data_IF_422321979958
#
_entry.id   IF_422321979958
#
_cell.length_a   1.000
_cell.length_b   1.000
_cell.length_c   1.000
_cell.angle_alpha   90.00
_cell.angle_beta   90.00
_cell.angle_gamma   90.00
#
_symmetry.space_group_name_H-M   'P 1'
#
loop_
_entity.id
_entity.type
_entity.pdbx_description
1 polymer ?
#
# COMPACT_ATOMS: atom_id res chain seq x y z
N UNK A 1 0.93 12.29 21.23
CA UNK A 1 0.44 12.56 19.87
C UNK A 1 0.78 14.73 19.26
N UNK A 2 0.94 14.02 17.76
CA UNK A 2 0.96 15.22 17.22
C UNK A 2 -0.07 16.31 16.86
N UNK A 3 -0.35 17.71 16.94
CA UNK A 3 -1.51 18.40 16.68
C UNK A 3 -1.09 19.58 16.09
N UNK A 4 -2.35 19.69 15.07
CA UNK A 4 -2.22 21.02 14.15
C UNK A 4 -2.85 21.76 14.19
N UNK A 5 -2.68 22.88 14.35
CA UNK A 5 -3.54 24.25 14.22
C UNK A 5 -3.26 24.63 13.13
N UNK A 6 -3.95 24.73 12.18
CA UNK A 6 -3.98 25.52 11.09
C UNK A 6 -5.09 26.83 11.33
N UNK A 7 -4.00 28.36 10.62
CA UNK A 7 -4.79 29.38 10.72
C UNK A 7 -4.98 29.77 9.22
N UNK A 8 -6.27 30.14 9.31
CA UNK A 8 -6.70 30.59 7.42
C UNK A 8 -5.97 32.62 7.41
N UNK A 9 -6.14 32.76 6.17
CA UNK A 9 -5.77 34.08 6.27
C UNK A 9 -6.64 35.40 6.85
N UNK A 10 -7.66 34.85 7.11
CA UNK A 10 -8.65 35.48 7.58
C UNK A 10 -9.21 35.56 9.65
N UNK A 11 -7.84 34.46 9.81
CA UNK A 11 -7.60 34.40 11.35
C UNK A 11 -8.49 33.24 12.33
N UNK A 12 -9.41 32.79 11.24
CA UNK A 12 -9.85 31.58 11.46
C UNK A 12 -8.86 30.30 11.75
N UNK A 13 -8.91 29.53 12.93
CA UNK A 13 -8.36 28.40 13.37
C UNK A 13 -9.31 27.04 13.46
N UNK A 14 -8.26 26.12 13.45
CA UNK A 14 -8.76 24.92 13.42
C UNK A 14 -7.71 24.26 14.34
N UNK A 15 -7.86 23.26 15.21
CA UNK A 15 -7.33 22.63 16.28
C UNK A 15 -7.17 21.14 16.27
N UNK A 16 -6.60 20.15 15.63
CA UNK A 16 -6.81 19.01 15.58
C UNK A 16 -5.63 17.87 16.10
N UNK A 17 -5.73 16.67 16.72
CA UNK A 17 -4.67 15.92 17.19
C UNK A 17 -4.67 14.95 15.65
N UNK A 18 -3.75 14.65 15.38
CA UNK A 18 -3.37 13.53 14.33
C UNK A 18 -3.15 11.86 14.88
N UNK A 19 -3.11 10.91 14.24
CA UNK A 19 -4.10 11.14 13.04
C UNK A 19 -5.41 10.86 13.04
N UNK A 20 -6.26 11.53 11.85
CA UNK A 20 -7.42 11.95 11.76
C UNK A 20 -7.95 10.97 10.05
N UNK A 21 -8.82 10.70 9.93
CA UNK A 21 -9.67 10.30 8.52
C UNK A 21 -9.46 11.42 7.52
N UNK A 22 -8.93 11.69 6.81
CA UNK A 22 -8.25 12.46 5.71
C UNK A 22 -9.56 13.24 4.57
N UNK A 23 -10.11 12.52 4.71
CA UNK A 23 -11.65 12.88 4.15
C UNK A 23 -12.73 13.72 5.23
N UNK A 24 -12.89 13.50 6.19
CA UNK A 24 -13.34 14.02 7.49
C UNK A 24 -12.60 15.43 7.93
N UNK A 25 -11.11 15.10 7.81
CA UNK A 25 -10.42 16.06 8.49
C UNK A 25 -9.98 17.45 7.62
N UNK A 26 -10.09 17.06 5.64
CA UNK A 26 -9.81 17.75 4.96
C UNK A 26 -12.04 18.71 4.94
N UNK A 27 -12.95 17.86 5.26
CA UNK A 27 -14.27 18.50 5.07
C UNK A 27 -14.62 19.29 6.82
N UNK A 28 -13.83 19.07 8.23
CA UNK A 28 -13.70 20.10 8.77
C UNK A 28 -12.56 21.00 8.77
N UNK A 29 -11.51 21.02 8.02
CA UNK A 29 -10.63 22.38 7.20
C UNK A 29 -11.85 23.35 6.63
N UNK A 30 -12.30 22.66 5.88
CA UNK A 30 -13.47 23.43 4.81
C UNK A 30 -14.59 24.50 5.49
N UNK A 31 -15.20 23.36 6.61
CA UNK A 31 -16.45 23.91 7.54
C UNK A 31 -15.64 24.99 8.66
N UNK A 32 -14.33 25.41 8.73
CA UNK A 32 -13.24 26.11 9.24
C UNK A 32 -12.89 27.24 8.53
N UNK A 33 -13.07 27.28 6.97
CA UNK A 33 -12.93 28.20 5.75
C UNK A 33 -11.41 27.72 5.45
N UNK A 34 -11.11 26.71 5.36
CA UNK A 34 -9.68 26.44 5.18
C UNK A 34 -9.96 25.58 3.65
N UNK A 35 -9.92 25.96 2.41
CA UNK A 35 -10.22 25.22 1.23
C UNK A 35 -9.29 24.85 0.69
N UNK A 36 -7.63 24.48 1.64
CA UNK A 36 -7.07 23.66 0.52
C UNK A 36 -6.92 22.01 1.00
N UNK A 37 -6.61 21.16 0.09
CA UNK A 37 -6.68 20.06 0.91
C UNK A 37 -5.46 19.85 1.71
N UNK A 38 -5.25 19.17 2.14
CA UNK A 38 -3.95 18.54 3.45
C UNK A 38 -2.57 18.53 2.66
N UNK A 39 -3.16 17.62 1.60
CA UNK A 39 -2.01 17.61 0.35
C UNK A 39 -1.20 18.35 -0.15
N UNK A 40 -1.80 19.51 -0.10
CA UNK A 40 -1.18 20.76 -0.83
C UNK A 40 -0.72 21.60 0.30
N UNK A 41 -0.99 21.20 1.49
CA UNK A 41 -0.60 22.39 2.53
C UNK A 41 1.04 22.58 3.23
N UNK A 42 1.80 22.85 3.09
CA UNK A 42 3.37 22.38 3.37
C UNK A 42 2.98 22.92 4.79
N UNK A 43 3.75 22.24 5.48
CA UNK A 43 4.43 22.23 7.16
C UNK A 43 5.20 23.29 6.85
N UNK A 44 5.74 23.98 5.81
CA UNK A 44 6.75 24.88 6.45
C UNK A 44 6.42 25.87 5.50
N UNK A 45 6.42 27.33 5.88
CA UNK A 45 5.94 28.40 4.34
C UNK A 45 5.23 28.72 3.72
N UNK A 46 3.88 27.92 4.05
CA UNK A 46 2.49 27.78 3.23
C UNK A 46 2.24 29.04 2.74
N UNK A 47 1.83 29.21 1.61
CA UNK A 47 1.18 29.86 0.79
C UNK A 47 -0.50 29.81 0.93
N UNK A 48 -0.81 30.28 2.01
CA UNK A 48 -2.35 30.79 1.84
C UNK A 48 -3.61 30.48 3.49
N UNK A 49 -2.04 29.77 4.18
CA UNK A 49 -2.39 28.96 5.52
C UNK A 49 -1.26 29.29 6.30
N UNK A 50 -1.42 29.20 7.90
CA UNK A 50 -0.61 29.27 9.02
C UNK A 50 -0.89 28.16 9.53
N UNK A 51 0.24 26.80 9.44
CA UNK A 51 0.62 25.87 9.67
C UNK A 51 1.69 25.52 11.10
N UNK A 52 0.93 25.56 12.56
CA UNK A 52 1.70 24.76 13.43
C UNK A 52 1.78 23.65 14.08
N UNK A 53 2.72 22.80 14.01
CA UNK A 53 2.43 21.29 14.66
C UNK A 53 3.33 21.26 15.77
N UNK A 54 2.48 21.20 16.69
CA UNK A 54 2.88 20.68 18.17
C UNK A 54 2.79 19.51 18.95
N UNK A 55 3.61 19.13 19.73
CA UNK A 55 2.93 17.62 20.69
C UNK A 55 3.27 17.69 21.97
N UNK A 56 2.45 16.83 22.60
CA UNK A 56 2.68 17.13 23.91
C UNK A 56 3.21 15.38 24.80
N UNK A 57 3.74 14.72 23.82
CA UNK A 57 4.61 13.30 24.07
C UNK A 57 5.68 14.02 23.48
N UNK A 58 6.72 12.98 24.40
CA UNK A 58 8.36 12.80 24.26
C UNK A 58 8.25 12.35 22.10
N UNK A 59 7.42 10.73 22.33
CA UNK A 59 7.20 10.53 20.83
C UNK A 59 7.22 11.30 19.74
N UNK A 60 5.98 11.97 19.87
CA UNK A 60 5.39 13.32 18.99
C UNK A 60 6.18 14.22 19.07
N UNK A 61 6.95 15.10 19.77
CA UNK A 61 7.92 15.54 20.16
C UNK A 61 9.20 15.31 18.97
N UNK A 62 9.74 13.84 19.02
CA UNK A 62 10.81 13.58 18.20
C UNK A 62 10.28 13.14 16.80
N UNK A 63 9.18 12.80 16.68
CA UNK A 63 8.32 12.42 15.85
C UNK A 63 8.28 14.09 14.67
N UNK A 64 8.31 15.24 15.02
CA UNK A 64 8.24 16.59 14.74
C UNK A 64 9.70 16.86 13.61
N UNK A 65 10.59 15.68 13.90
CA UNK A 65 12.12 16.35 13.61
C UNK A 65 12.16 15.42 12.21
N UNK A 66 11.04 14.37 11.72
CA UNK A 66 11.47 13.73 10.88
C UNK A 66 11.24 14.46 9.58
N UNK A 67 10.21 15.52 9.45
CA UNK A 67 9.64 16.48 8.47
C UNK A 67 10.59 17.72 8.12
N UNK A 68 10.77 17.47 6.45
CA UNK A 68 11.38 17.93 5.72
C UNK A 68 10.47 19.64 5.21
N UNK A 69 11.08 20.56 4.95
CA UNK A 69 10.30 21.65 4.25
C UNK A 69 9.36 21.19 2.90
N UNK A 70 9.54 20.10 2.26
CA UNK A 70 8.63 20.03 1.17
C UNK A 70 7.75 19.16 1.66
N UNK A 71 7.16 18.51 2.83
CA UNK A 71 6.53 18.01 3.65
C UNK A 71 5.30 18.55 3.41
N UNK A 72 4.16 17.69 3.99
CA UNK A 72 2.46 18.35 3.86
C UNK A 72 2.18 17.82 4.97
N UNK A 73 0.72 18.49 5.25
CA UNK A 73 -0.06 18.41 6.33
C UNK A 73 -0.73 16.53 6.26
N UNK A 74 -0.63 16.96 5.02
CA UNK A 74 -0.86 15.30 4.80
C UNK A 74 -0.26 14.08 5.29
N UNK A 75 1.62 14.74 4.84
CA UNK A 75 2.93 13.93 5.28
C UNK A 75 2.95 13.18 6.90
N UNK A 76 2.68 14.53 7.61
CA UNK A 76 2.38 14.22 9.24
C UNK A 76 1.12 13.41 9.75
N UNK A 77 -0.03 14.12 8.90
CA UNK A 77 -1.09 12.88 9.12
C UNK A 77 -0.36 11.56 8.85
N UNK A 78 -0.13 11.10 8.05
CA UNK A 78 0.58 9.86 7.60
C UNK A 78 1.41 8.78 8.86
N UNK A 79 2.51 9.96 8.42
CA UNK A 79 3.40 9.66 9.90
C UNK A 79 2.80 9.21 11.55
N UNK A 80 2.04 10.15 11.75
CA UNK A 80 0.88 10.02 12.68
C UNK A 80 -0.01 8.69 12.98
N UNK A 81 -0.22 7.98 11.41
CA UNK A 81 -0.81 7.24 11.47
C UNK A 81 -0.30 5.98 11.72
N UNK A 82 0.72 5.71 10.81
CA UNK A 82 1.53 4.56 10.87
C UNK A 82 2.86 3.86 12.36
N UNK A 83 2.85 5.08 12.90
CA UNK A 83 2.84 4.82 14.40
C UNK A 83 2.05 4.30 15.17
N UNK A 84 1.30 5.48 15.00
CA UNK A 84 -0.06 4.78 15.82
C UNK A 84 -0.76 3.10 15.83
N UNK A 85 -0.95 3.06 14.55
CA UNK A 85 -0.92 1.43 13.86
C UNK A 85 -0.29 0.88 14.18
N UNK A 86 0.96 1.25 14.32
CA UNK A 86 2.05 0.39 14.17
C UNK A 86 1.99 -1.24 15.07
N UNK A 87 1.96 -2.14 14.78
CA UNK A 87 1.72 -3.63 15.41
C UNK A 87 2.30 -3.56 16.73
N UNK A 88 1.41 -4.33 17.32
CA UNK A 88 2.13 -4.63 18.63
C UNK A 88 3.57 -4.91 19.26
N UNK A 89 3.99 -5.77 18.44
CA UNK A 89 5.08 -6.82 18.29
C UNK A 89 5.93 -5.86 17.98
N UNK A 90 6.05 -4.84 17.35
CA UNK A 90 7.43 -3.69 17.13
C UNK A 90 7.02 -2.36 18.01
N UNK A 91 6.03 -2.55 18.78
CA UNK A 91 5.56 -0.90 19.34
C UNK A 91 7.12 -0.40 19.75
N UNK A 92 7.74 -1.29 21.46
CA UNK A 92 8.93 -1.08 22.03
C UNK A 92 9.63 -0.69 21.54
N UNK A 93 10.38 -1.50 20.12
CA UNK A 93 11.51 -1.16 19.34
C UNK A 93 11.14 0.41 18.84
N UNK A 94 9.95 0.04 18.52
CA UNK A 94 9.86 1.37 17.27
C UNK A 94 9.53 2.84 18.05
N UNK A 95 9.02 3.00 18.93
CA UNK A 95 9.14 4.00 20.12
C UNK A 95 10.46 4.33 20.74
N UNK A 96 11.16 3.06 21.18
CA UNK A 96 12.92 3.30 21.31
C UNK A 96 13.50 4.17 20.37
N UNK A 97 13.39 3.63 19.13
CA UNK A 97 14.42 4.30 17.82
C UNK A 97 13.95 5.64 17.85
N UNK A 98 12.38 6.10 17.72
CA UNK A 98 11.91 7.56 17.83
C UNK A 98 12.55 8.44 19.05
N UNK A 99 12.52 8.00 20.21
CA UNK A 99 13.11 8.70 21.13
C UNK A 99 14.69 8.95 21.34
N UNK A 100 15.04 8.18 20.68
CA UNK A 100 16.58 8.14 20.57
C UNK A 100 16.59 8.77 19.02
N UNK A 101 15.87 9.30 18.15
CA UNK A 101 15.46 10.26 17.24
C UNK A 101 16.96 9.09 15.92
N UNK A 102 16.66 8.25 15.86
CA UNK A 102 17.15 7.09 14.77
C UNK A 102 16.58 7.74 13.32
N UNK A 103 16.03 8.53 13.11
CA UNK A 103 14.79 8.43 12.06
C UNK A 103 15.39 10.27 11.24
N UNK A 104 16.03 9.87 10.26
CA UNK A 104 16.47 11.72 9.78
C UNK A 104 15.78 12.16 9.05
N UNK A 105 14.52 11.03 8.14
CA UNK A 105 13.52 11.48 7.57
C UNK A 105 12.40 10.63 7.82
N UNK A 106 11.10 11.17 7.27
CA UNK A 106 10.05 10.34 7.10
C UNK A 106 10.17 9.03 6.38
N UNK A 107 10.61 9.08 5.34
CA UNK A 107 11.08 7.65 4.49
C UNK A 107 11.93 6.71 5.57
N UNK A 108 12.89 7.26 6.20
CA UNK A 108 13.55 5.86 7.02
C UNK A 108 13.05 6.12 7.96
N UNK A 109 11.96 6.59 8.49
CA UNK A 109 10.62 5.88 9.46
C UNK A 109 9.66 4.93 9.46
N UNK A 110 9.25 4.78 7.56
CA UNK A 110 8.44 4.16 6.92
C UNK A 110 9.49 2.77 6.80
N UNK A 111 10.45 2.93 5.73
CA UNK A 111 11.27 1.82 6.00
C UNK A 111 11.54 0.77 7.03
N UNK A 112 11.99 1.47 8.11
CA UNK A 112 12.61 0.80 9.60
C UNK A 112 10.67 0.12 10.22
N UNK A 113 9.86 0.83 9.87
CA UNK A 113 8.26 -0.05 10.33
C UNK A 113 8.19 -0.84 9.22
N UNK A 114 8.22 -0.92 8.21
CA UNK A 114 7.97 -2.00 7.34
C UNK A 114 9.29 -2.94 7.23
N UNK A 115 10.30 -2.84 7.78
CA UNK A 115 11.29 -3.38 7.63
C UNK A 115 11.02 -4.42 9.15
N UNK A 116 10.74 -3.97 10.23
CA UNK A 116 10.48 -4.52 11.65
C UNK A 116 9.43 -5.24 11.37
N UNK A 117 8.41 -4.71 10.66
CA UNK A 117 6.64 -5.65 10.84
C UNK A 117 7.16 -6.97 10.14
N UNK A 118 7.92 -7.02 9.21
CA UNK A 118 8.54 -8.23 8.00
C UNK A 118 9.67 -8.96 8.85
N UNK A 119 9.97 -8.35 9.59
CA UNK A 119 11.05 -9.06 10.69
C UNK A 119 10.43 -10.09 11.94
N UNK A 120 9.26 -9.25 11.97
CA UNK A 120 8.32 -9.57 13.20
C UNK A 120 7.57 -10.95 12.72
N UNK A 121 7.64 -11.46 11.16
CA UNK A 121 7.13 -12.37 10.73
C UNK A 121 7.83 -13.02 9.91
N UNK A 122 9.26 -13.84 10.92
CA UNK A 122 9.78 -15.03 10.25
C UNK A 122 8.98 -15.74 9.17
N UNK A 123 8.10 -16.43 9.10
CA UNK A 123 7.29 -17.48 8.33
C UNK A 123 7.47 -16.57 7.34
N UNK A 124 7.98 -16.97 6.19
CA UNK A 124 7.17 -16.01 4.85
C UNK A 124 6.55 -17.16 4.39
N UNK A 125 5.57 -16.90 3.09
CA UNK A 125 4.53 -17.18 2.61
C UNK A 125 4.36 -16.46 1.11
N UNK A 126 4.68 -16.77 -0.13
CA UNK A 126 4.74 -16.28 -1.21
C UNK A 126 3.75 -16.74 -1.84
N UNK A 127 2.57 -16.09 -2.78
CA UNK A 127 1.21 -16.62 -3.19
C UNK A 127 1.72 -16.19 -4.79
N UNK A 128 1.54 -16.77 -5.70
CA UNK A 128 1.59 -16.14 -7.25
C UNK A 128 -0.13 -16.14 -7.80
N UNK A 129 -0.30 -15.46 -8.54
CA UNK A 129 -1.37 -15.35 -9.76
C UNK A 129 -0.98 -15.00 -11.09
N UNK A 130 -2.59 -15.31 -12.10
CA UNK A 130 -1.94 -14.53 -13.35
C UNK A 130 -2.37 -12.67 -13.58
N UNK A 131 -1.50 -12.06 -14.20
CA UNK A 131 -1.70 -10.93 -13.95
C UNK A 131 -2.41 -10.42 -16.10
N UNK A 132 -3.42 -10.03 -15.46
CA UNK A 132 -3.53 -9.57 -17.22
C UNK A 132 -3.77 -8.18 -17.22
N UNK A 133 -3.69 -7.74 -19.08
CA UNK A 133 -2.95 -6.47 -19.17
C UNK A 133 -3.96 -6.11 -20.34
N UNK A 134 -4.29 -4.82 -20.26
CA UNK A 134 -5.26 -4.30 -21.07
C UNK A 134 -4.75 -2.76 -21.28
N UNK A 135 -4.75 -2.79 -23.12
CA UNK A 135 -4.22 -1.05 -23.50
C UNK A 135 -5.23 -0.68 -24.45
N UNK A 136 -5.60 0.83 -23.91
CA UNK A 136 -5.97 1.81 -24.72
C UNK A 136 -4.85 2.47 -25.69
N UNK A 137 -5.13 1.89 -26.91
CA UNK A 137 -4.44 2.87 -28.11
C UNK A 137 -4.62 4.11 -28.66
N UNK A 138 -5.99 4.63 -28.09
CA UNK A 138 -6.82 5.86 -28.12
C UNK A 138 -7.20 6.25 -29.60
N UNK A 139 -6.86 4.82 -30.53
CA UNK A 139 -7.50 4.67 -31.90
C UNK A 139 -8.60 3.40 -31.93
N UNK A 140 -8.77 2.66 -31.33
CA UNK A 140 -9.71 1.68 -31.27
C UNK A 140 -10.77 1.81 -30.13
N UNK A 141 -12.09 1.76 -30.07
CA UNK A 141 -13.06 1.73 -29.15
C UNK A 141 -13.15 1.07 -27.91
N UNK A 142 -12.37 -0.54 -28.34
CA UNK A 142 -12.29 -1.29 -27.61
C UNK A 142 -10.82 -1.50 -26.84
N UNK A 143 -10.62 -1.75 -25.61
CA UNK A 143 -9.77 -2.35 -25.00
C UNK A 143 -8.27 -3.53 -25.57
N UNK A 144 -7.56 -3.12 -25.55
CA UNK A 144 -6.65 -4.43 -26.52
C UNK A 144 -6.19 -5.27 -25.35
N UNK A 145 -6.37 -6.76 -25.54
CA UNK A 145 -5.31 -7.88 -24.15
C UNK A 145 -4.10 -8.13 -24.85
N UNK A 146 -3.39 -7.22 -23.87
CA UNK A 146 -1.53 -7.93 -23.72
C UNK A 146 -0.83 -9.16 -23.09
N UNK A 147 -0.36 -10.12 -23.41
CA UNK A 147 0.31 -11.38 -23.23
C UNK A 147 0.88 -10.81 -22.33
N UNK A 148 1.38 -11.74 -21.10
CA UNK A 148 2.58 -11.71 -20.60
C UNK A 148 4.25 -10.53 -20.48
N UNK A 149 4.50 -11.13 -22.00
CA UNK A 149 5.87 -10.25 -22.41
C UNK A 149 5.60 -9.19 -23.00
N UNK A 150 4.71 -8.56 -22.53
CA UNK A 150 4.44 -7.21 -23.24
C UNK A 150 4.33 -6.46 -21.20
N UNK A 151 3.71 -7.32 -20.96
CA UNK A 151 3.62 -6.49 -19.40
C UNK A 151 5.22 -6.69 -18.67
N UNK A 152 6.07 -7.68 -18.93
CA UNK A 152 6.95 -7.83 -18.50
C UNK A 152 8.35 -6.88 -18.98
N UNK A 153 8.00 -6.15 -20.38
CA UNK A 153 8.76 -4.83 -20.23
C UNK A 153 8.16 -3.37 -19.93
N UNK A 154 6.93 -3.60 -19.02
CA UNK A 154 6.62 -2.35 -18.46
C UNK A 154 6.38 -3.01 -17.15
N UNK A 155 7.20 -3.92 -16.36
CA UNK A 155 7.70 -4.01 -15.18
C UNK A 155 7.97 -3.27 -13.88
N UNK A 156 8.40 -2.45 -13.92
CA UNK A 156 9.09 -1.61 -13.32
C UNK A 156 8.30 -0.78 -13.00
N UNK A 157 7.27 -0.17 -14.21
CA UNK A 157 5.98 1.11 -14.26
C UNK A 157 4.74 0.55 -13.79
N UNK A 158 4.75 -0.85 -13.37
CA UNK A 158 3.75 -1.93 -12.50
C UNK A 158 4.29 -2.16 -11.12
N UNK A 159 5.64 -2.51 -10.84
CA UNK A 159 5.69 -2.34 -9.89
C UNK A 159 5.80 -0.96 -9.04
N UNK A 160 6.03 -0.10 -9.44
CA UNK A 160 5.46 1.48 -8.69
C UNK A 160 4.17 1.83 -8.84
N UNK A 161 3.36 1.39 -10.12
CA UNK A 161 1.83 1.54 -9.49
C UNK A 161 1.38 0.97 -8.41
N UNK A 162 1.80 -0.32 -8.48
CA UNK A 162 1.37 -0.98 -7.39
C UNK A 162 1.60 -0.81 -5.80
N UNK A 163 3.30 -0.24 -5.86
CA UNK A 163 3.63 0.07 -4.43
C UNK A 163 2.75 1.69 -4.07
N UNK A 164 2.17 2.58 -5.03
CA UNK A 164 1.20 3.56 -4.56
C UNK A 164 0.08 3.36 -4.50
N UNK A 165 -0.56 1.97 -4.33
CA UNK A 165 -1.34 2.07 -4.05
C UNK A 165 -1.63 0.93 -2.73
N UNK A 166 -0.39 0.97 -1.97
CA UNK A 166 0.08 0.61 -0.62
C UNK A 166 0.83 1.80 0.06
N UNK A 167 0.33 2.90 -0.82
CA UNK A 167 1.15 4.00 0.55
C UNK A 167 1.13 3.90 1.90
N UNK A 168 2.00 4.52 2.75
CA UNK A 168 2.13 4.22 4.45
C UNK A 168 0.96 4.90 4.66
N UNK A 169 0.49 6.21 4.40
CA UNK A 169 -1.30 6.20 4.46
C UNK A 169 -2.37 4.95 4.60
N UNK A 170 -2.29 4.08 3.52
CA UNK A 170 -3.32 3.03 3.69
C UNK A 170 -2.83 1.41 4.95
N UNK A 171 -1.83 1.85 5.34
CA UNK A 171 -0.73 1.00 6.25
C UNK A 171 -0.49 -0.07 5.76
N UNK A 172 -0.43 -1.25 6.98
CA UNK A 172 -0.53 -2.54 5.99
C UNK A 172 -1.57 -3.22 5.42
N UNK A 173 -1.00 -4.12 4.59
CA UNK A 173 -2.59 -4.27 3.77
C UNK A 173 -2.71 -5.87 4.88
N UNK A 174 -2.19 -6.05 5.61
CA UNK A 174 -2.71 -7.37 6.27
C UNK A 174 -3.49 -6.97 7.29
N UNK A 175 -3.90 -5.58 7.57
CA UNK A 175 -5.04 -5.49 8.38
C UNK A 175 -6.47 -5.28 7.72
N UNK A 176 -6.63 -5.17 6.21
CA UNK A 176 -7.38 -5.74 5.81
C UNK A 176 -7.81 -7.12 5.11
N UNK A 177 -6.85 -8.35 5.90
CA UNK A 177 -7.15 -9.75 6.12
C UNK A 177 -7.22 -10.19 6.95
N UNK A 178 -8.54 -9.35 7.68
CA UNK A 178 -8.79 -10.31 9.05
C UNK A 178 -10.37 -10.64 9.38
N UNK A 179 -10.81 -11.11 8.34
CA UNK A 179 -11.94 -12.05 8.44
C UNK A 179 -11.78 -13.79 9.12
N UNK A 180 -10.67 -14.15 9.05
CA UNK A 180 -10.66 -15.02 9.68
C UNK A 180 -9.24 -14.14 11.36
N UNK A 181 -9.80 -14.41 12.27
CA UNK A 181 -9.29 -14.19 13.49
C UNK A 181 -7.81 -14.96 13.29
N UNK A 182 -7.81 -15.93 13.22
CA UNK A 182 -6.96 -16.99 13.53
C UNK A 182 -5.47 -16.60 12.00
N UNK A 183 -5.63 -15.83 11.27
CA UNK A 183 -5.12 -15.63 10.02
C UNK A 183 -4.41 -14.22 10.10
N UNK A 184 -5.40 -13.79 11.03
CA UNK A 184 -5.57 -12.52 11.28
C UNK A 184 -4.34 -11.94 12.47
N UNK A 185 -4.17 -13.21 13.33
CA UNK A 185 -3.68 -13.34 14.35
C UNK A 185 -2.11 -14.11 14.26
N UNK A 186 -1.82 -13.95 12.69
CA UNK A 186 -0.64 -14.36 12.81
C UNK A 186 0.31 -13.98 11.37
N UNK A 187 -0.90 -13.47 10.58
CA UNK A 187 -0.23 -12.17 9.25
C UNK A 187 0.12 -11.12 9.52
N UNK A 188 1.15 -10.89 9.91
CA UNK A 188 2.34 -9.45 10.20
C UNK A 188 2.39 -8.35 8.80
N UNK A 189 2.45 -8.45 7.74
CA UNK A 189 2.37 -8.16 6.68
C UNK A 189 2.04 -8.84 5.43
N UNK A 190 1.41 -7.88 4.42
CA UNK A 190 1.17 -8.64 3.52
C UNK A 190 1.20 -7.75 1.95
N UNK A 191 2.25 -7.79 1.33
CA UNK A 191 2.66 -7.01 0.33
C UNK A 191 2.75 -7.40 -1.66
N UNK A 192 1.95 -6.78 -2.45
CA UNK A 192 1.00 -6.92 -3.32
C UNK A 192 2.62 -6.47 -4.59
N UNK A 193 3.17 -7.06 -5.55
CA UNK A 193 4.27 -6.91 -6.27
C UNK A 193 3.84 -7.51 -7.64
N UNK A 194 4.96 -8.11 -8.59
CA UNK A 194 4.74 -8.56 -10.01
C UNK A 194 6.31 -9.48 -9.56
N UNK A 195 6.48 -10.12 -10.54
CA UNK A 195 7.76 -11.08 -10.69
C UNK A 195 7.71 -11.76 -11.65
N UNK A 196 9.23 -12.07 -12.69
CA UNK A 196 8.63 -12.28 -14.04
C UNK A 196 9.53 -13.49 -13.86
N UNK A 197 8.53 -14.50 -14.35
CA UNK A 197 9.21 -15.84 -14.36
C UNK A 197 9.47 -16.28 -15.88
N UNK A 198 10.56 -16.96 -16.23
CA UNK A 198 10.30 -17.61 -17.40
C UNK A 198 9.71 -16.68 -18.52
N UNK A 199 10.17 -15.27 -18.60
CA UNK A 199 9.35 -14.72 -19.37
C UNK A 199 7.83 -14.41 -19.32
N UNK A 200 7.50 -14.49 -17.94
CA UNK A 200 5.54 -14.23 -17.68
C UNK A 200 5.67 -13.65 -16.61
N UNK A 201 5.37 -12.33 -16.77
CA UNK A 201 5.28 -11.35 -15.39
C UNK A 201 3.97 -11.94 -14.58
N UNK A 202 4.14 -12.51 -13.64
CA UNK A 202 3.09 -12.61 -12.71
C UNK A 202 2.59 -12.18 -11.63
N UNK A 203 1.78 -11.89 -10.89
CA UNK A 203 1.17 -11.15 -9.58
C UNK A 203 2.03 -12.02 -8.49
N UNK A 204 2.45 -11.60 -7.53
CA UNK A 204 3.40 -11.74 -6.48
C UNK A 204 2.96 -11.30 -5.08
N UNK A 205 2.06 -12.21 -4.24
CA UNK A 205 2.07 -10.94 -2.53
C UNK A 205 3.32 -12.03 -1.88
N UNK A 206 3.79 -11.54 -1.28
CA UNK A 206 4.78 -11.78 -0.24
C UNK A 206 3.86 -11.43 1.44
N UNK A 207 3.91 -12.54 2.00
CA UNK A 207 3.32 -12.42 3.54
C UNK A 207 4.22 -13.08 4.56
N UNK A 208 4.47 -12.25 5.53
CA UNK A 208 4.98 -12.35 6.73
C UNK A 208 4.37 -12.63 7.57
N UNK A 209 4.62 -14.30 8.07
CA UNK A 209 4.08 -14.31 9.85
C UNK A 209 4.66 -14.99 10.32
N UNK A 210 3.56 -14.47 11.27
CA UNK A 210 4.55 -15.13 13.18
C UNK A 210 4.72 -16.38 13.36
N UNK A 211 3.60 -17.41 12.57
CA UNK A 211 4.04 -18.83 12.84
C UNK A 211 3.51 -19.12 11.32
N UNK A 212 3.04 -20.33 10.95
CA UNK A 212 2.62 -21.15 9.31
C UNK A 212 1.29 -21.39 10.10
N UNK A 213 0.54 -21.43 9.24
CA UNK A 213 -0.88 -21.37 8.51
C UNK A 213 -1.10 -22.93 9.07
N UNK A 214 -2.32 -23.23 9.49
CA UNK A 214 -3.30 -24.76 9.10
C UNK A 214 -3.79 -24.47 7.63
N UNK A 215 -4.07 -25.50 7.15
CA UNK A 215 -4.95 -25.74 5.69
C UNK A 215 -5.85 -25.10 5.39
N UNK A 216 -6.84 -25.17 6.87
CA UNK A 216 -7.93 -24.17 6.87
C UNK A 216 -7.63 -22.98 6.61
N UNK A 217 -7.20 -22.02 7.36
CA UNK A 217 -6.27 -20.62 7.91
C UNK A 217 -5.58 -20.30 6.08
N UNK A 218 -5.05 -21.54 5.87
CA UNK A 218 -4.33 -21.04 4.20
C UNK A 218 -5.58 -20.88 3.08
N UNK A 219 -6.52 -21.57 2.96
CA UNK A 219 -7.85 -21.59 2.55
C UNK A 219 -8.12 -19.99 2.61
N UNK A 220 -8.56 -19.57 3.68
CA UNK A 220 -9.13 -18.50 4.70
C UNK A 220 -8.45 -17.23 3.50
N UNK A 221 -7.45 -17.25 4.27
CA UNK A 221 -6.35 -16.65 3.43
C UNK A 221 -6.30 -16.26 1.77
N UNK A 222 -6.49 -17.51 1.65
CA UNK A 222 -6.51 -17.27 -0.30
C UNK A 222 -7.89 -16.73 -0.42
N UNK A 223 -8.96 -16.92 -0.12
CA UNK A 223 -10.11 -16.33 -0.57
C UNK A 223 -9.86 -15.09 -0.22
N UNK A 224 -9.58 -14.18 1.02
CA UNK A 224 -9.22 -13.24 1.46
C UNK A 224 -8.32 -12.11 0.38
N UNK A 225 -7.43 -12.42 0.08
CA UNK A 225 -6.16 -12.04 -1.14
C UNK A 225 -7.19 -12.07 -2.51
N UNK A 226 -7.67 -13.37 -2.68
CA UNK A 226 -8.55 -13.74 -3.92
C UNK A 226 -9.77 -12.36 -4.57
N UNK A 227 -10.30 -12.00 -2.62
CA UNK A 227 -11.30 -10.89 -2.77
C UNK A 227 -10.53 -9.63 -3.70
N UNK A 228 -9.29 -9.35 -1.95
CA UNK A 228 -8.62 -8.25 -2.81
C UNK A 228 -8.02 -8.15 -4.56
N UNK A 229 -7.31 -8.88 -5.01
CA UNK A 229 -7.22 -8.73 -6.16
C UNK A 229 -8.49 -8.71 -7.25
N UNK A 230 -9.69 -9.17 -7.01
CA UNK A 230 -10.87 -9.17 -7.97
C UNK A 230 -11.51 -7.75 -7.49
N UNK A 231 -11.47 -7.22 -6.17
CA UNK A 231 -11.27 -5.55 -6.03
C UNK A 231 -10.63 -4.55 -6.74
N UNK A 232 -9.32 -5.23 -7.48
CA UNK A 232 -8.93 -4.37 -8.18
C UNK A 232 -7.55 -3.56 -7.13
N UNK A 233 -6.99 -4.64 -6.51
CA UNK A 233 -6.46 -3.59 -5.27
C UNK A 233 -6.26 -2.10 -4.56
N UNK A 234 -7.40 -2.13 -4.26
CA UNK A 234 -7.76 -0.56 -3.12
C UNK A 234 -8.83 0.45 -3.92
N UNK A 235 -9.20 -0.28 -5.14
CA UNK A 235 -10.45 0.09 -5.88
C UNK A 235 -10.21 0.98 -6.94
N UNK A 236 -8.79 1.17 -7.35
CA UNK A 236 -8.11 2.44 -7.66
C UNK A 236 -7.43 1.48 -8.53
N UNK A 237 -6.52 0.64 -8.75
CA UNK A 237 -5.11 -0.06 -9.44
C UNK A 237 -5.14 -0.17 -10.90
N UNK A 238 -6.44 -1.17 -10.90
CA UNK A 238 -7.04 -1.84 -12.22
C UNK A 238 -7.76 -0.38 -12.83
N UNK A 239 -7.74 0.68 -12.49
CA UNK A 239 -8.80 1.94 -13.03
C UNK A 239 -7.67 2.34 -13.50
N UNK A 240 -6.72 2.76 -12.91
CA UNK A 240 -5.48 3.73 -13.24
C UNK A 240 -4.58 3.59 -14.45
N UNK A 241 -4.36 4.17 -15.79
CA UNK A 241 -3.44 3.37 -16.58
C UNK A 241 -2.02 4.30 -15.77
N UNK A 242 -1.07 3.21 -16.54
CA UNK A 242 0.15 3.06 -16.71
C UNK A 242 0.39 3.81 -18.18
N UNK A 243 0.84 5.29 -18.31
CA UNK A 243 0.95 5.78 -19.36
C UNK A 243 2.36 4.93 -20.31
N UNK A 244 2.22 4.65 -21.32
CA UNK A 244 3.41 3.84 -22.41
C UNK A 244 3.36 4.61 -23.48
N UNK A 245 4.09 3.58 -24.22
CA UNK A 245 4.79 4.32 -26.00
C UNK A 245 3.66 4.38 -26.58
N UNK A 246 2.63 3.06 -26.40
CA UNK A 246 1.54 2.06 -27.09
C UNK A 246 0.37 2.69 -26.46
N UNK A 247 0.20 3.30 -25.70
CA UNK A 247 -1.03 3.88 -25.27
C UNK A 247 -1.08 3.59 -23.72
N UNK A 248 -2.44 3.48 -23.00
CA UNK A 248 -2.85 3.62 -21.67
C UNK A 248 -3.00 2.19 -21.48
N UNK A 249 -1.97 1.63 -20.49
CA UNK A 249 -1.93 0.27 -19.55
C UNK A 249 -2.81 0.04 -18.24
N UNK A 250 -4.03 -0.12 -18.80
CA UNK A 250 -4.06 -1.43 -17.42
C UNK A 250 -4.10 -2.63 -16.67
N UNK A 251 -3.74 -2.88 -15.60
CA UNK A 251 -3.44 -3.80 -15.18
C UNK A 251 -3.64 -4.88 -14.10
N UNK A 252 -4.53 -6.10 -14.25
CA UNK A 252 -5.56 -6.52 -13.22
C UNK A 252 -4.80 -8.06 -12.44
N UNK A 253 -4.65 -8.08 -11.28
CA UNK A 253 -4.36 -9.33 -10.46
C UNK A 253 -5.51 -10.29 -10.67
N UNK A 254 -6.46 -10.19 -10.82
CA UNK A 254 -8.05 -11.18 -11.58
C UNK A 254 -8.39 -11.07 -12.68
N UNK A 255 -8.69 -12.65 -13.25
CA UNK A 255 -10.13 -12.18 -14.10
C UNK A 255 -10.44 -13.64 -14.25
N UNK A 256 -11.69 -13.79 -15.06
CA UNK A 256 -12.66 -14.69 -14.81
C UNK A 256 -12.69 -15.93 -15.70
N UNK A 257 -10.63 -16.04 -16.03
CA UNK A 257 -10.87 -17.49 -16.70
C UNK A 257 -11.09 -18.36 -15.85
N UNK A 258 -11.02 -19.89 -16.56
CA UNK A 258 -10.87 -20.82 -15.67
C UNK A 258 -9.68 -21.55 -15.47
N UNK A 259 -8.57 -20.64 -16.12
CA UNK A 259 -7.05 -20.97 -16.13
C UNK A 259 -6.75 -19.85 -14.87
N UNK A 260 -7.76 -19.13 -13.95
CA UNK A 260 -7.00 -18.16 -12.68
C UNK A 260 -6.59 -19.61 -11.76
N UNK A 261 -5.20 -18.55 -11.31
CA UNK A 261 -4.79 -19.47 -10.27
C UNK A 261 -4.49 -18.52 -8.83
N UNK A 262 -4.15 -19.08 -7.73
CA UNK A 262 -3.52 -18.31 -6.70
C UNK A 262 -2.87 -19.40 -5.49
N UNK A 263 -1.28 -19.94 -6.20
CA UNK A 263 -0.64 -20.46 -5.65
C UNK A 263 0.12 -20.53 -4.73
N UNK A 264 0.57 -21.39 -3.84
CA UNK A 264 2.28 -21.40 -3.73
C UNK A 264 3.11 -21.32 -4.23
N UNK A 265 4.42 -20.96 -4.26
CA UNK A 265 5.48 -21.14 -4.33
C UNK A 265 5.92 -22.92 -4.95
N UNK A 266 5.71 -23.48 -3.98
CA UNK A 266 5.99 -24.97 -4.10
C UNK A 266 4.75 -25.46 -5.20
N UNK A 267 3.60 -24.85 -5.34
CA UNK A 267 2.53 -25.20 -6.43
C UNK A 267 2.57 -24.01 -7.65
N UNK A 268 3.47 -23.42 -7.74
CA UNK A 268 3.98 -23.02 -9.39
C UNK A 268 4.04 -23.27 -10.18
N UNK A 269 4.98 -24.27 -10.15
CA UNK A 269 5.58 -25.19 -11.39
C UNK A 269 4.40 -26.35 -12.34
N UNK A 270 3.38 -26.86 -11.25
CA UNK A 270 2.75 -27.44 -12.13
C UNK A 270 1.11 -26.28 -12.91
N UNK A 271 1.93 -24.88 -12.34
CA UNK A 271 1.06 -23.94 -13.17
C UNK A 271 1.58 -23.32 -14.20
N UNK A 272 3.00 -23.04 -14.28
CA UNK A 272 3.73 -23.22 -15.31
C UNK A 272 4.07 -23.59 -16.47
N UNK A 273 4.05 -25.37 -16.17
CA UNK A 273 4.69 -26.44 -17.27
C UNK A 273 3.04 -25.93 -18.10
N UNK A 274 3.87 -25.86 -19.86
CA UNK A 274 2.30 -25.89 -20.80
C UNK A 274 1.72 -26.71 -20.90
N UNK A 275 0.37 -26.78 -20.09
CA UNK A 275 -0.25 -27.75 -20.86
C UNK A 275 -0.07 -28.09 -22.43
N UNK A 276 0.44 -29.21 -22.54
CA UNK A 276 1.06 -29.49 -23.56
C UNK A 276 0.02 -30.43 -23.99
N UNK A 277 -0.94 -30.21 -25.09
CA UNK A 277 -1.98 -30.45 -25.65
C UNK A 277 -2.00 -31.82 -25.61
N UNK A 278 -3.79 -32.53 -25.62
CA UNK A 278 -3.97 -33.37 -25.95
C UNK A 278 -4.36 -33.19 -27.36
N UNK A 279 -3.38 -33.25 -28.27
CA UNK A 279 -3.66 -33.45 -29.71
C UNK A 279 -3.55 -34.82 -30.11
N UNK A 280 -4.49 -35.05 -30.05
CA UNK A 280 -4.94 -36.29 -31.37
C UNK A 280 -4.73 -37.76 -31.10
N UNK A 281 -5.46 -38.91 -31.03
CA UNK A 281 -5.98 -39.63 -31.48
C UNK A 281 -7.48 -40.24 -31.34
#
# INVERSE_FOLDING_TARGET
MIKAKITNQFGAALERELPLDIHQFYHDMREAGINKPPRNILLHDDKGVDLHLSADSEIGSRLLRVFSKGDTLADANTVAFAVSTAREKILTDLEQNIVHNQYPTKEKLFDDIKAMTQAAGPVKLTLYCPLVGQLDDGECDEYIEVGSGFLAAYQDQIEQGIADEQAPEMGDMAQYLDRNAGVAAKLMSAVWTVEDIDGRLLGRIDCHLKEPLTAEEMADLREEILGQCSDGLGEGFEQRPIETDEGDLYVSYWNSSDDYFLCTEDELDEHLEPHQGMGGM
#
